data_IF_560790854269
#
_entry.id   IF_560790854269
#
_cell.length_a   1.000
_cell.length_b   1.000
_cell.length_c   1.000
_cell.angle_alpha   90.00
_cell.angle_beta   90.00
_cell.angle_gamma   90.00
#
_symmetry.space_group_name_H-M   'P 1'
#
loop_
_entity.id
_entity.type
_entity.pdbx_description
1 polymer ?
#
# COMPACT_ATOMS: atom_id res chain seq x y z
N UNK A 1 0.72 -12.31 13.82
CA UNK A 1 0.91 -13.02 13.14
C UNK A 1 -0.29 -13.44 12.48
N UNK A 2 -0.08 -14.08 11.15
CA UNK A 2 -0.97 -14.26 10.23
C UNK A 2 -1.39 -15.69 10.47
N UNK A 3 -2.79 -15.93 10.59
CA UNK A 3 -2.86 -17.16 10.16
C UNK A 3 -2.95 -17.95 9.19
N UNK A 4 -2.72 -19.76 9.12
CA UNK A 4 -2.49 -20.22 8.55
C UNK A 4 -3.48 -20.79 7.19
N UNK A 5 -3.15 -20.11 6.11
CA UNK A 5 -4.46 -20.52 4.64
C UNK A 5 -4.77 -21.44 5.20
N UNK A 6 -6.18 -21.58 4.75
CA UNK A 6 -7.45 -22.72 4.90
C UNK A 6 -6.67 -24.11 3.99
N UNK A 7 -5.94 -23.83 3.05
CA UNK A 7 -5.58 -25.32 2.05
C UNK A 7 -4.55 -25.17 2.08
N UNK A 8 -3.70 -24.74 2.83
CA UNK A 8 -1.44 -25.25 3.09
C UNK A 8 -1.46 -26.63 2.87
N UNK A 9 -2.44 -27.49 3.97
CA UNK A 9 -1.94 -28.72 3.45
C UNK A 9 -2.42 -29.17 2.21
N UNK A 10 -2.91 -29.13 1.85
CA UNK A 10 -3.66 -29.59 0.40
C UNK A 10 -3.01 -29.07 -1.23
N UNK A 11 -1.48 -28.52 -0.54
CA UNK A 11 -0.75 -28.31 -1.65
C UNK A 11 0.59 -29.22 -1.51
N UNK A 12 1.22 -29.05 -2.61
CA UNK A 12 2.16 -29.90 -3.37
C UNK A 12 3.45 -28.98 -2.80
N UNK A 13 4.64 -29.54 -2.02
CA UNK A 13 5.77 -29.50 -1.45
C UNK A 13 6.14 -28.14 -2.38
N UNK A 14 6.58 -27.29 -1.60
CA UNK A 14 7.04 -25.95 -2.48
C UNK A 14 8.51 -26.68 -3.34
N UNK A 15 9.18 -26.41 -4.60
CA UNK A 15 10.24 -26.94 -4.93
C UNK A 15 11.51 -26.23 -3.82
N UNK A 16 12.64 -26.76 -4.31
CA UNK A 16 13.83 -26.46 -3.34
C UNK A 16 14.42 -25.52 -4.21
N UNK A 17 14.36 -25.49 -5.28
CA UNK A 17 15.67 -24.17 -6.42
C UNK A 17 14.14 -23.18 -6.72
N UNK A 18 13.04 -23.41 -6.59
CA UNK A 18 12.02 -21.86 -6.64
C UNK A 18 12.81 -20.44 -6.16
N UNK A 19 13.13 -19.64 -6.89
CA UNK A 19 13.45 -18.35 -6.24
C UNK A 19 12.47 -17.92 -5.44
N UNK A 20 12.87 -17.18 -4.07
CA UNK A 20 11.48 -16.34 -3.49
C UNK A 20 11.15 -14.73 -4.49
N UNK A 21 11.99 -14.77 -5.26
CA UNK A 21 11.62 -13.42 -5.86
C UNK A 21 11.48 -14.28 -7.12
N UNK A 22 10.50 -15.04 -7.81
CA UNK A 22 11.08 -15.16 -9.51
C UNK A 22 10.54 -13.60 -10.09
N UNK A 23 10.71 -14.20 -11.69
CA UNK A 23 10.56 -13.25 -12.77
C UNK A 23 9.15 -12.09 -12.62
N UNK A 24 8.42 -12.99 -12.62
CA UNK A 24 6.80 -12.04 -12.29
C UNK A 24 6.56 -11.20 -10.94
N UNK A 25 7.33 -11.64 -9.76
CA UNK A 25 7.23 -11.35 -8.45
C UNK A 25 7.88 -9.97 -8.60
N UNK A 26 9.09 -10.09 -9.17
CA UNK A 26 9.96 -8.86 -9.74
C UNK A 26 9.60 -7.92 -10.61
N UNK A 27 8.76 -8.40 -11.51
CA UNK A 27 8.08 -7.45 -12.06
C UNK A 27 6.72 -6.98 -11.78
N UNK A 28 5.72 -7.51 -10.91
CA UNK A 28 4.97 -6.87 -10.04
C UNK A 28 5.10 -5.60 -8.93
N UNK A 29 6.42 -6.55 -8.19
CA UNK A 29 7.14 -5.36 -7.43
C UNK A 29 7.27 -4.16 -7.53
N UNK A 30 8.18 -3.88 -9.03
CA UNK A 30 8.42 -2.53 -10.39
C UNK A 30 7.33 -2.33 -10.33
N UNK A 31 6.37 -2.81 -10.76
CA UNK A 31 5.31 -1.67 -11.09
C UNK A 31 4.99 -1.15 -10.19
N UNK A 32 3.99 -2.15 -8.96
CA UNK A 32 4.22 -1.47 -7.33
C UNK A 32 4.64 0.15 -6.92
N UNK A 33 6.55 -0.26 -7.32
CA UNK A 33 6.88 0.64 -6.46
C UNK A 33 6.86 1.98 -7.64
N UNK A 34 6.62 1.58 -8.98
CA UNK A 34 7.24 2.81 -10.25
C UNK A 34 5.40 3.41 -9.99
N UNK A 35 4.39 3.30 -9.42
CA UNK A 35 2.94 3.22 -8.81
C UNK A 35 2.62 4.18 -8.29
N UNK A 36 3.18 3.62 -7.12
CA UNK A 36 3.83 4.80 -5.64
C UNK A 36 4.42 5.40 -5.64
N UNK A 37 5.74 5.70 -6.66
CA UNK A 37 5.93 6.87 -7.08
C UNK A 37 5.70 8.02 -8.05
N UNK A 38 4.91 7.23 -9.04
CA UNK A 38 4.01 8.14 -9.90
C UNK A 38 2.74 9.10 -8.92
N UNK A 39 2.42 8.15 -8.04
CA UNK A 39 1.27 8.70 -7.53
C UNK A 39 1.60 9.79 -6.31
N UNK A 40 2.92 9.19 -5.66
CA UNK A 40 3.84 10.58 -4.88
C UNK A 40 4.04 11.61 -5.83
N UNK A 41 4.64 11.44 -7.21
CA UNK A 41 4.63 12.88 -8.27
C UNK A 41 3.91 13.57 -8.10
N UNK A 42 2.36 12.61 -8.55
CA UNK A 42 1.34 13.58 -8.85
C UNK A 42 1.07 14.39 -7.58
N UNK A 43 0.71 13.98 -6.74
CA UNK A 43 0.97 14.54 -4.99
C UNK A 43 1.12 15.75 -5.27
N UNK A 44 3.05 15.78 -4.98
CA UNK A 44 3.69 16.88 -4.72
C UNK A 44 3.44 17.85 -5.99
N UNK A 45 3.43 17.70 -7.18
CA UNK A 45 3.13 18.23 -8.64
C UNK A 45 1.76 19.07 -8.16
N UNK A 46 0.72 18.48 -7.46
CA UNK A 46 -0.75 19.69 -7.14
C UNK A 46 -0.42 20.68 -6.33
N UNK A 47 0.63 20.02 -5.02
CA UNK A 47 0.99 20.95 -4.02
C UNK A 47 1.97 21.77 -4.57
N UNK A 48 2.92 21.60 -5.08
CA UNK A 48 4.06 22.48 -5.78
C UNK A 48 3.85 23.87 -6.57
N UNK A 49 3.04 23.38 -7.55
CA UNK A 49 2.77 24.70 -8.06
C UNK A 49 3.35 25.82 -8.72
N UNK A 50 4.44 25.26 -8.55
CA UNK A 50 5.70 26.69 -8.73
C UNK A 50 6.00 27.17 -8.13
N UNK A 51 5.42 27.05 -7.11
CA UNK A 51 5.66 27.97 -5.55
C UNK A 51 6.85 27.47 -4.74
N UNK A 52 7.93 28.23 -4.65
CA UNK A 52 8.84 27.93 -3.49
C UNK A 52 8.18 27.60 -2.08
N UNK A 53 7.22 28.50 -2.01
CA UNK A 53 6.73 28.63 -0.38
C UNK A 53 5.83 27.59 -0.23
N UNK A 54 5.59 26.53 -1.13
CA UNK A 54 4.57 25.19 -0.87
C UNK A 54 5.71 24.14 -1.30
N UNK A 55 7.24 24.35 -1.19
CA UNK A 55 8.23 23.27 -1.59
C UNK A 55 7.99 22.46 -0.22
N UNK A 56 8.04 23.03 1.19
CA UNK A 56 7.96 22.09 2.11
C UNK A 56 6.72 21.62 2.51
N UNK A 57 5.54 22.43 2.20
CA UNK A 57 3.93 21.55 2.14
C UNK A 57 4.05 20.49 0.83
N UNK A 58 4.58 20.70 -0.15
CA UNK A 58 4.58 19.90 -1.03
C UNK A 58 5.55 18.35 -0.77
N UNK A 59 6.74 18.40 -0.24
CA UNK A 59 7.52 17.35 0.54
C UNK A 59 6.98 16.69 1.34
N UNK A 60 6.18 17.33 2.37
CA UNK A 60 5.07 16.63 3.35
C UNK A 60 4.10 16.09 2.74
N UNK A 61 3.36 16.71 1.86
CA UNK A 61 1.95 15.91 1.55
C UNK A 61 2.87 14.34 0.49
N UNK A 62 3.87 14.61 -0.18
CA UNK A 62 4.67 13.19 -0.88
C UNK A 62 4.62 12.41 0.46
N UNK A 63 5.27 12.74 1.70
CA UNK A 63 5.88 12.21 2.85
C UNK A 63 4.56 10.92 3.48
N UNK A 64 3.87 11.76 3.40
CA UNK A 64 2.06 11.27 3.67
C UNK A 64 1.48 10.25 2.92
N UNK A 65 1.69 10.11 1.35
CA UNK A 65 1.30 9.58 0.66
C UNK A 65 1.79 8.49 0.54
N UNK A 66 3.54 8.43 0.76
CA UNK A 66 4.25 7.36 0.47
C UNK A 66 4.07 6.19 1.92
N UNK A 67 4.10 7.11 3.07
CA UNK A 67 3.95 6.19 4.24
C UNK A 67 2.10 5.53 4.56
N UNK A 68 1.18 6.63 4.06
CA UNK A 68 -0.04 6.14 4.21
C UNK A 68 -0.31 5.16 2.77
N UNK A 69 0.45 4.53 1.94
CA UNK A 69 0.15 4.06 0.42
C UNK A 69 0.94 2.65 0.88
N UNK A 70 2.31 2.62 2.04
CA UNK A 70 2.53 1.29 2.83
C UNK A 70 2.10 0.80 4.05
N UNK A 71 0.79 1.58 4.92
CA UNK A 71 0.20 0.85 5.13
C UNK A 71 -0.90 0.29 4.55
N UNK A 72 -1.53 0.41 3.50
CA UNK A 72 -2.83 0.39 2.99
C UNK A 72 -2.09 -1.15 2.31
N UNK A 73 -1.06 -1.17 1.64
CA UNK A 73 -0.41 -2.46 0.71
C UNK A 73 -0.19 -3.61 1.79
N UNK A 74 0.62 -3.21 3.17
CA UNK A 74 1.03 -3.99 4.02
C UNK A 74 -0.79 -4.84 4.15
N UNK A 75 -2.11 -4.03 3.88
CA UNK A 75 -3.58 -5.09 4.22
C UNK A 75 -3.00 -6.14 2.84
N UNK A 76 -2.83 -5.46 1.65
CA UNK A 76 -3.10 -6.38 0.43
C UNK A 76 -2.21 -6.98 0.11
N UNK A 77 -0.86 -7.22 1.07
CA UNK A 77 0.32 -8.52 0.95
C UNK A 77 -0.39 -9.25 1.85
N UNK A 78 -1.28 -9.75 2.67
CA UNK A 78 -1.73 -10.69 3.41
C UNK A 78 -1.59 -12.31 2.72
N UNK A 79 -2.04 -12.20 1.47
CA UNK A 79 -2.52 -13.46 0.62
C UNK A 79 -1.93 -12.97 -1.25
N UNK A 80 -1.21 -13.56 -1.72
CA UNK A 80 -1.23 -13.33 -3.11
C UNK A 80 -1.88 -14.00 -3.30
N UNK A 81 -3.01 -14.52 -3.23
CA UNK A 81 -3.97 -15.76 -3.91
C UNK A 81 -5.22 -15.29 -3.48
N UNK A 82 -5.43 -15.06 -2.47
CA UNK A 82 -6.76 -14.73 -2.17
C UNK A 82 -7.09 -12.94 -2.22
N UNK A 83 -7.97 -12.89 -2.06
CA UNK A 83 -8.13 -11.04 -2.31
C UNK A 83 -8.44 -10.50 -0.77
N UNK A 84 -8.57 -9.25 -0.35
CA UNK A 84 -8.45 -8.59 0.57
C UNK A 84 -9.87 -8.79 1.17
N UNK A 85 -11.14 -9.00 0.35
CA UNK A 85 -12.63 -8.86 0.84
C UNK A 85 -12.57 -10.57 1.05
N UNK A 86 -11.60 -11.62 -0.04
CA UNK A 86 -12.07 -13.13 0.92
C UNK A 86 -11.53 -13.55 2.04
N UNK A 87 -10.27 -12.60 2.43
CA UNK A 87 -9.84 -13.32 3.63
C UNK A 87 -10.39 -12.34 4.95
N UNK A 88 -11.54 -11.43 4.95
CA UNK A 88 -12.00 -10.44 5.50
C UNK A 88 -11.09 -9.69 6.27
N UNK A 89 -11.13 -8.16 6.36
CA UNK A 89 -10.41 -7.29 6.48
C UNK A 89 -9.76 -7.58 7.99
N UNK A 90 -11.08 -7.94 9.27
CA UNK A 90 -10.82 -8.08 10.10
C UNK A 90 -9.95 -9.61 10.89
N UNK A 91 -9.78 -10.24 9.87
CA UNK A 91 -9.27 -11.47 10.13
C UNK A 91 -7.67 -11.69 11.31
N UNK A 92 -7.09 -10.64 10.72
CA UNK A 92 -5.92 -10.47 11.48
C UNK A 92 -5.78 -9.28 12.53
N UNK A 93 -6.34 -9.01 13.67
CA UNK A 93 -6.51 -7.81 14.69
C UNK A 93 -5.05 -7.48 14.80
N UNK A 94 -4.02 -8.34 15.44
CA UNK A 94 -2.37 -7.94 14.80
C UNK A 94 -2.03 -7.16 14.16
N UNK A 95 -2.41 -7.37 13.00
CA UNK A 95 -2.05 -6.50 11.77
C UNK A 95 -2.64 -5.27 11.76
N UNK A 96 -3.86 -5.24 12.02
CA UNK A 96 -4.48 -3.58 12.23
C UNK A 96 -4.01 -2.61 13.43
N UNK A 97 -3.91 -3.60 14.63
CA UNK A 97 -3.36 -2.81 15.83
C UNK A 97 -2.16 -2.15 15.06
N UNK A 98 -1.27 -3.33 14.23
CA UNK A 98 0.58 -2.40 13.85
C UNK A 98 -0.31 -1.36 12.81
N UNK A 99 -0.85 -1.29 11.84
CA UNK A 99 -1.47 -0.31 11.07
C UNK A 99 -1.73 0.91 11.99
N UNK A 100 -2.75 0.20 12.79
CA UNK A 100 -3.35 1.77 13.39
C UNK A 100 -2.04 2.31 14.27
N UNK A 101 -1.25 1.42 14.77
CA UNK A 101 0.09 2.29 15.64
C UNK A 101 0.55 3.07 14.71
N UNK A 102 1.31 2.33 14.01
CA UNK A 102 2.38 2.93 12.65
C UNK A 102 1.27 4.20 11.88
N UNK A 103 0.36 4.19 11.89
CA UNK A 103 -0.71 5.86 11.10
C UNK A 103 -0.80 6.85 12.73
N UNK A 104 -0.97 6.32 13.61
CA UNK A 104 -1.02 7.59 14.26
C UNK A 104 0.41 7.74 14.90
N UNK A 105 1.99 7.01 14.82
CA UNK A 105 3.08 7.32 15.02
C UNK A 105 3.20 8.48 13.42
N UNK A 106 2.68 8.17 12.21
CA UNK A 106 2.86 8.62 11.20
C UNK A 106 2.17 10.38 11.27
N UNK A 107 0.88 10.16 12.18
CA UNK A 107 -0.05 11.04 12.21
C UNK A 107 0.89 12.44 13.34
N UNK A 108 1.59 11.89 14.20
CA UNK A 108 1.96 12.29 15.64
C UNK A 108 3.37 12.96 15.03
N UNK A 109 4.13 12.34 13.42
CA UNK A 109 5.58 13.20 13.35
C UNK A 109 5.09 14.54 12.49
N UNK A 110 4.09 14.27 11.90
CA UNK A 110 3.39 15.49 10.95
C UNK A 110 2.69 16.79 12.24
N UNK A 111 2.02 16.29 13.29
CA UNK A 111 1.18 17.27 13.97
C UNK A 111 2.37 17.64 15.47
N UNK A 112 3.16 16.98 15.47
CA UNK A 112 4.15 17.32 16.77
C UNK A 112 5.19 18.26 16.26
N UNK A 113 4.86 19.73 16.88
CA UNK A 113 6.02 20.41 16.76
C UNK A 113 7.47 20.12 17.12
N UNK A 114 7.60 19.07 17.84
CA UNK A 114 9.29 18.66 17.94
C UNK A 114 9.37 17.32 17.22
N UNK A 115 8.82 17.10 16.49
CA UNK A 115 9.15 16.10 15.27
C UNK A 115 9.43 16.80 13.77
N UNK A 116 8.53 18.01 13.47
CA UNK A 116 8.53 18.83 13.06
C UNK A 116 10.25 19.07 11.89
N UNK A 117 11.02 19.33 13.08
CA UNK A 117 12.25 19.99 12.63
C UNK A 117 13.04 18.35 12.20
N UNK A 118 13.09 17.92 12.69
CA UNK A 118 13.56 16.10 12.63
C UNK A 118 13.22 16.00 11.41
N UNK A 119 11.58 15.71 10.84
CA UNK A 119 11.67 15.24 9.14
C UNK A 119 11.59 16.50 8.45
N UNK A 120 12.38 16.99 8.81
CA UNK A 120 11.51 18.40 8.00
C UNK A 120 10.08 18.52 7.49
N UNK A 121 8.98 18.33 7.94
CA UNK A 121 7.47 18.25 7.71
C UNK A 121 7.36 19.66 8.47
N UNK A 122 5.88 19.70 7.44
CA UNK A 122 5.47 21.32 7.77
C UNK A 122 3.60 20.87 7.87
N UNK A 123 3.17 21.68 8.98
CA UNK A 123 1.68 21.24 8.65
C UNK A 123 0.51 21.58 7.63
N UNK A 124 -0.02 21.21 7.34
CA UNK A 124 -0.97 20.97 6.26
C UNK A 124 -2.01 21.41 6.29
N UNK A 125 -2.79 22.19 5.26
CA UNK A 125 -3.94 21.96 5.16
C UNK A 125 -5.25 20.93 5.33
N UNK A 126 -6.25 21.15 5.90
CA UNK A 126 -7.51 20.32 6.28
C UNK A 126 -7.62 19.22 4.90
N UNK A 127 -7.45 20.06 4.40
CA UNK A 127 -8.26 20.00 2.73
C UNK A 127 -7.32 18.87 2.09
N UNK A 128 -6.14 18.79 2.61
CA UNK A 128 -4.59 18.11 1.68
C UNK A 128 -4.81 16.75 1.95
N UNK A 129 -4.98 16.78 3.64
CA UNK A 129 -5.71 15.15 4.21
C UNK A 129 -6.49 13.95 3.55
N UNK A 130 -7.45 14.86 2.79
CA UNK A 130 -8.37 14.21 1.68
C UNK A 130 -7.42 13.51 0.59
N UNK A 131 -6.77 14.58 0.40
CA UNK A 131 -6.01 14.10 -1.03
C UNK A 131 -4.85 13.44 -0.74
N UNK A 132 -4.23 13.27 0.13
CA UNK A 132 -3.09 12.33 0.78
C UNK A 132 -3.94 10.92 0.57
N UNK A 133 -5.14 10.83 1.34
CA UNK A 133 -5.65 9.62 1.57
C UNK A 133 -6.48 8.81 0.24
N UNK A 134 -6.74 9.84 -0.82
CA UNK A 134 -7.28 9.35 -2.02
C UNK A 134 -6.19 9.02 -2.60
N UNK A 135 -5.07 9.46 -2.99
CA UNK A 135 -4.34 9.10 -3.09
C UNK A 135 -3.22 7.98 -3.04
N UNK A 136 -3.14 7.73 -2.06
CA UNK A 136 -2.53 6.52 -0.94
C UNK A 136 -3.35 5.20 -1.12
N UNK A 137 -4.50 5.54 -1.27
CA UNK A 137 -5.59 4.26 -2.01
C UNK A 137 -5.57 3.63 -2.62
N UNK A 138 -4.76 4.92 -4.31
CA UNK A 138 -4.94 4.46 -5.74
C UNK A 138 -3.91 3.10 -5.61
N UNK A 139 -2.26 3.26 -5.46
CA UNK A 139 -1.88 2.00 -5.69
C UNK A 139 -2.38 0.76 -5.61
N UNK A 140 -2.93 0.82 -4.23
CA UNK A 140 -3.75 -0.58 -3.50
C UNK A 140 -4.72 -1.46 -4.17
N UNK A 141 -5.48 0.11 -4.35
CA UNK A 141 -6.93 0.03 -5.37
C UNK A 141 -6.31 -1.02 -6.84
N UNK A 142 -5.96 -0.58 -7.48
CA UNK A 142 -4.77 -1.24 -8.54
C UNK A 142 -4.60 -2.43 -8.50
N UNK A 143 -4.08 -2.64 -7.80
CA UNK A 143 -3.37 -3.74 -7.36
C UNK A 143 -4.62 -5.00 -7.00
N UNK A 144 -5.35 -4.52 -6.15
CA UNK A 144 -6.18 -5.92 -5.61
C UNK A 144 -7.28 -6.30 -6.76
N UNK A 145 -7.21 -5.20 -7.54
CA UNK A 145 -8.53 -5.28 -8.87
C UNK A 145 -7.46 -5.99 -9.42
N UNK A 146 -6.32 -6.21 -9.90
CA UNK A 146 -5.60 -6.98 -10.78
C UNK A 146 -5.66 -8.38 -10.37
N UNK A 147 -5.86 -8.29 -8.80
CA UNK A 147 -5.47 -9.56 -8.71
C UNK A 147 -6.82 -10.16 -8.47
N UNK A 148 -8.37 -9.43 -8.71
CA UNK A 148 -10.09 -9.96 -8.84
C UNK A 148 -9.55 -10.49 -10.24
N UNK A 149 -9.54 -9.52 -11.26
CA UNK A 149 -9.37 -10.08 -12.73
C UNK A 149 -8.60 -11.54 -13.07
N UNK A 150 -7.29 -11.44 -12.47
CA UNK A 150 -6.65 -12.34 -12.49
C UNK A 150 -7.56 -13.97 -12.09
N UNK A 151 -7.82 -13.68 -10.70
CA UNK A 151 -8.68 -15.05 -9.92
C UNK A 151 -10.16 -14.88 -10.80
N UNK A 152 -10.39 -13.95 -11.50
CA UNK A 152 -11.99 -14.19 -12.27
C UNK A 152 -11.39 -14.98 -13.55
N UNK A 153 -10.37 -14.57 -14.07
CA UNK A 153 -10.32 -15.10 -15.49
C UNK A 153 -9.45 -16.84 -15.40
N UNK A 154 -9.19 -16.91 -14.25
CA UNK A 154 -8.80 -18.43 -14.09
C UNK A 154 -9.87 -18.80 -13.49
N UNK A 155 -11.00 -19.02 -13.16
CA UNK A 155 -12.00 -19.40 -12.78
C UNK A 155 -13.17 -19.81 -13.73
N UNK A 156 -13.25 -18.94 -14.56
CA UNK A 156 -13.56 -18.71 -15.94
C UNK A 156 -13.56 -19.63 -16.66
N UNK A 157 -11.89 -20.10 -16.58
CA UNK A 157 -11.30 -21.57 -17.53
C UNK A 157 -11.53 -22.74 -17.17
N UNK A 158 -11.65 -22.87 -15.75
CA UNK A 158 -12.22 -24.27 -14.81
C UNK A 158 -13.29 -24.13 -15.37
N UNK A 159 -14.19 -23.54 -15.41
CA UNK A 159 -15.93 -23.79 -16.24
C UNK A 159 -16.47 -24.31 -17.20
N UNK A 160 -15.34 -23.87 -18.17
CA UNK A 160 -15.18 -24.48 -19.82
C UNK A 160 -14.40 -25.40 -19.99
N UNK A 161 -14.25 -26.57 -19.30
CA UNK A 161 -13.71 -27.82 -19.12
C UNK A 161 -14.37 -28.70 -18.45
#
# INVERSE_FOLDING_TARGET
MEPPERDIMNRPPRPPLEAVITRQRGLLILFHGTLVAAVAALGFWLIYQDDVANLARARTVTFCIMAFTQLFFAIGCRSQRFTTPELGLFSNPNLIGAIVISGLLQLSVVLLPFAQPVFETTTHPSSEWLLVLLLSLAPVTIIEVGKLVHAFVERNKLRST
#
